data_IF_353775429370
#
_entry.id   IF_353775429370
#
_cell.length_a   1.000
_cell.length_b   1.000
_cell.length_c   1.000
_cell.angle_alpha   90.00
_cell.angle_beta   90.00
_cell.angle_gamma   90.00
#
_symmetry.space_group_name_H-M   'P 1'
#
loop_
_entity.id
_entity.type
_entity.pdbx_description
1 polymer ?
#
# COMPACT_ATOMS: atom_id res chain seq x y z
N UNK A 1 38.46 19.32 -42.35
CA UNK A 1 38.57 17.97 -41.19
C UNK A 1 38.37 18.74 -39.87
N UNK A 2 37.46 19.77 -39.43
CA UNK A 2 37.49 20.38 -38.49
C UNK A 2 35.96 19.90 -37.98
N UNK A 3 35.13 19.87 -38.89
CA UNK A 3 33.49 19.99 -38.75
C UNK A 3 33.03 18.43 -38.20
N UNK A 4 34.12 16.96 -38.28
CA UNK A 4 33.59 16.05 -38.34
C UNK A 4 33.27 15.39 -36.71
N UNK A 5 34.80 16.53 -35.97
CA UNK A 5 34.99 16.26 -34.30
C UNK A 5 33.96 16.60 -33.76
N UNK A 6 33.54 17.81 -34.24
CA UNK A 6 32.42 18.89 -33.74
C UNK A 6 31.01 17.86 -33.77
N UNK A 7 30.87 17.66 -34.26
CA UNK A 7 29.56 16.58 -35.04
C UNK A 7 29.89 15.71 -33.83
N UNK A 8 30.65 15.05 -33.62
CA UNK A 8 30.67 13.92 -32.95
C UNK A 8 30.48 13.73 -30.94
N UNK A 9 31.17 15.09 -30.88
CA UNK A 9 30.93 15.75 -29.28
C UNK A 9 29.06 16.11 -29.21
N UNK A 10 28.89 16.60 -29.93
CA UNK A 10 27.25 17.30 -29.98
C UNK A 10 26.66 15.68 -29.91
N UNK A 11 27.17 14.89 -30.00
CA UNK A 11 26.19 13.54 -30.47
C UNK A 11 26.40 12.71 -28.90
N UNK A 12 27.57 12.52 -28.93
CA UNK A 12 28.29 11.64 -27.44
C UNK A 12 27.24 12.71 -26.39
N UNK A 13 27.42 14.09 -26.61
CA UNK A 13 27.44 15.07 -25.06
C UNK A 13 25.68 14.48 -24.71
N UNK A 14 24.98 14.83 -26.47
CA UNK A 14 23.44 14.47 -25.90
C UNK A 14 22.97 12.99 -25.73
N UNK A 15 23.61 11.70 -26.05
CA UNK A 15 23.63 10.58 -25.68
C UNK A 15 23.98 10.74 -23.64
N UNK A 16 25.12 11.23 -23.47
CA UNK A 16 25.43 11.44 -22.16
C UNK A 16 24.57 11.94 -21.49
N UNK A 17 23.49 13.24 -21.73
CA UNK A 17 22.59 13.68 -21.49
C UNK A 17 21.17 12.81 -21.24
N UNK A 18 21.30 12.25 -22.39
CA UNK A 18 19.76 11.28 -22.50
C UNK A 18 20.14 10.28 -21.01
N UNK A 19 21.16 9.41 -21.19
CA UNK A 19 21.83 8.32 -20.25
C UNK A 19 21.45 8.88 -18.89
N UNK A 20 22.24 10.14 -18.63
CA UNK A 20 22.15 10.64 -17.16
C UNK A 20 20.55 10.75 -16.70
N UNK A 21 19.69 11.40 -17.45
CA UNK A 21 17.67 11.24 -16.91
C UNK A 21 17.55 10.13 -17.00
N UNK A 22 17.85 9.02 -18.24
CA UNK A 22 17.18 8.02 -18.24
C UNK A 22 17.58 6.79 -17.16
N UNK A 23 18.85 6.63 -16.69
CA UNK A 23 19.13 5.74 -15.69
C UNK A 23 18.37 6.38 -14.18
N UNK A 24 18.44 7.38 -13.90
CA UNK A 24 17.89 7.39 -12.50
C UNK A 24 16.19 7.02 -12.47
N UNK A 25 15.92 7.70 -13.81
CA UNK A 25 14.32 7.51 -14.03
C UNK A 25 13.71 5.56 -13.55
N UNK A 26 14.77 5.04 -14.83
CA UNK A 26 14.32 3.55 -14.81
C UNK A 26 14.35 3.12 -12.58
N UNK A 27 15.25 3.76 -12.28
CA UNK A 27 15.67 2.98 -11.27
C UNK A 27 15.09 3.43 -10.13
N UNK A 28 14.61 4.91 -10.19
CA UNK A 28 13.54 4.97 -9.16
C UNK A 28 12.06 4.35 -9.34
N UNK A 29 11.58 4.30 -10.90
CA UNK A 29 10.36 3.41 -11.15
C UNK A 29 10.09 2.22 -10.67
N UNK A 30 11.05 1.76 -10.16
CA UNK A 30 11.33 0.17 -10.19
C UNK A 30 10.58 -0.21 -8.62
N UNK A 31 9.59 -0.78 -8.91
CA UNK A 31 8.68 -0.89 -7.91
C UNK A 31 8.87 -2.87 -7.38
N UNK A 32 8.39 -3.18 -6.21
CA UNK A 32 9.12 -4.26 -5.59
C UNK A 32 8.65 -5.62 -6.60
N UNK A 33 9.11 -6.56 -6.48
CA UNK A 33 8.96 -8.16 -7.26
C UNK A 33 7.60 -8.78 -6.37
N UNK A 34 6.56 -9.35 -6.70
CA UNK A 34 5.94 -10.02 -5.88
C UNK A 34 6.61 -11.07 -5.43
N UNK A 35 5.86 -11.78 -3.87
CA UNK A 35 6.21 -12.55 -3.18
C UNK A 35 5.09 -13.63 -3.26
N UNK A 36 5.43 -14.54 -2.71
CA UNK A 36 4.44 -15.97 -2.29
C UNK A 36 4.93 -15.84 -0.19
N UNK A 37 3.45 -15.81 0.19
CA UNK A 37 3.17 -14.80 1.71
C UNK A 37 3.62 -16.16 2.15
N UNK A 38 3.09 -17.42 2.08
CA UNK A 38 3.77 -18.49 2.91
C UNK A 38 4.88 -18.89 2.92
N UNK A 39 5.65 -19.15 1.68
CA UNK A 39 7.15 -19.75 2.00
C UNK A 39 7.78 -18.55 2.59
N UNK A 40 7.63 -17.57 2.41
CA UNK A 40 8.69 -16.60 2.76
C UNK A 40 8.77 -16.62 5.01
N UNK A 41 6.83 -16.74 5.12
CA UNK A 41 6.84 -16.39 6.28
C UNK A 41 7.15 -18.19 6.73
N UNK A 42 7.13 -19.07 6.77
CA UNK A 42 7.61 -20.13 6.48
C UNK A 42 9.11 -20.27 7.00
N UNK A 43 10.20 -19.71 5.70
CA UNK A 43 11.55 -20.03 5.89
C UNK A 43 11.79 -18.64 6.86
N UNK A 44 11.09 -17.58 7.27
CA UNK A 44 11.68 -16.51 8.26
C UNK A 44 11.37 -17.28 9.70
N UNK A 45 10.54 -18.38 9.78
CA UNK A 45 10.02 -18.44 11.39
C UNK A 45 10.72 -19.36 11.59
N UNK A 46 11.47 -20.41 10.56
CA UNK A 46 12.35 -21.09 10.21
C UNK A 46 13.98 -20.71 10.78
N UNK A 47 14.20 -19.89 10.67
CA UNK A 47 15.49 -18.84 10.44
C UNK A 47 15.48 -18.44 11.76
N UNK A 48 14.46 -17.86 12.47
CA UNK A 48 14.30 -17.46 13.86
C UNK A 48 14.17 -18.60 14.83
N UNK A 49 13.89 -19.52 14.04
CA UNK A 49 13.15 -20.66 15.61
C UNK A 49 11.87 -20.34 16.03
N UNK A 50 10.92 -19.73 15.43
CA UNK A 50 8.90 -19.56 15.60
C UNK A 50 9.08 -20.58 15.77
N UNK A 51 7.66 -20.77 16.34
CA UNK A 51 6.82 -21.97 15.97
C UNK A 51 5.86 -20.73 15.47
N UNK A 52 5.22 -21.77 13.84
CA UNK A 52 4.37 -21.23 13.25
C UNK A 52 3.01 -21.12 13.43
N UNK A 53 2.27 -20.54 14.12
CA UNK A 53 0.67 -20.45 14.67
C UNK A 53 0.51 -19.50 13.59
N UNK A 54 -0.68 -19.37 13.77
CA UNK A 54 -2.08 -18.85 12.84
C UNK A 54 -2.00 -17.36 13.09
N UNK A 55 -2.16 -16.44 12.25
CA UNK A 55 -1.75 -15.06 12.02
C UNK A 55 -0.22 -14.68 12.42
N UNK A 56 0.68 -15.68 11.78
CA UNK A 56 2.08 -15.49 11.22
C UNK A 56 2.31 -14.98 10.43
N UNK A 57 1.76 -15.43 9.18
CA UNK A 57 1.81 -15.61 8.10
C UNK A 57 0.73 -13.47 7.58
N UNK A 58 0.25 -13.76 7.84
CA UNK A 58 -0.59 -12.22 7.79
C UNK A 58 0.23 -11.18 9.08
N UNK A 59 0.69 -11.08 9.82
CA UNK A 59 1.63 -10.63 10.65
C UNK A 59 2.75 -10.08 9.39
N UNK A 60 3.71 -11.11 9.38
CA UNK A 60 5.12 -11.39 8.48
C UNK A 60 4.70 -10.49 7.38
N UNK A 61 3.64 -10.54 6.83
CA UNK A 61 3.16 -10.49 5.09
C UNK A 61 3.06 -8.76 5.14
N UNK A 62 2.18 -8.54 6.24
CA UNK A 62 2.05 -6.92 6.76
C UNK A 62 3.91 -6.12 6.90
N UNK A 63 4.80 -6.76 7.79
CA UNK A 63 5.70 -6.64 7.51
C UNK A 63 6.76 -6.14 6.63
N UNK A 64 6.37 -7.30 5.75
CA UNK A 64 7.75 -7.09 4.24
C UNK A 64 6.56 -6.19 3.47
N UNK A 65 5.43 -6.20 3.61
CA UNK A 65 4.69 -4.97 2.33
C UNK A 65 5.20 -3.68 3.13
N UNK A 66 5.59 -3.66 4.10
CA UNK A 66 6.24 -2.33 4.88
C UNK A 66 7.53 -1.81 4.59
N UNK A 67 8.10 -2.90 5.25
CA UNK A 67 10.08 -3.51 4.58
C UNK A 67 10.07 -3.05 3.40
N UNK A 68 9.34 -3.55 1.95
CA UNK A 68 9.55 -3.33 0.89
C UNK A 68 8.91 -2.22 0.16
N UNK A 69 7.81 -1.51 1.00
CA UNK A 69 7.75 0.11 0.49
C UNK A 69 8.63 0.97 1.08
N UNK A 70 9.32 0.91 2.31
CA UNK A 70 10.41 1.83 2.90
C UNK A 70 11.83 1.39 1.68
N UNK A 71 12.05 0.54 1.29
CA UNK A 71 13.31 -0.03 0.65
C UNK A 71 13.63 -0.19 -0.66
N UNK A 72 12.41 0.14 -1.20
CA UNK A 72 12.76 0.09 -2.64
C UNK A 72 13.29 0.76 -3.48
N UNK A 73 13.89 0.88 -4.67
CA UNK A 73 14.97 1.40 -4.87
C UNK A 73 14.33 2.89 -4.29
N UNK A 74 15.36 3.96 -4.44
CA UNK A 74 15.15 5.21 -4.25
C UNK A 74 14.40 5.70 -2.91
N UNK A 75 14.10 4.88 -1.70
CA UNK A 75 13.10 4.67 -0.69
C UNK A 75 11.92 5.54 -0.73
N UNK A 76 11.59 5.94 0.26
CA UNK A 76 9.93 6.41 0.24
C UNK A 76 9.96 7.78 -0.22
N UNK A 77 9.83 7.65 -1.28
CA UNK A 77 9.34 8.95 -2.46
C UNK A 77 8.15 9.93 -2.07
N UNK A 78 7.17 9.45 -1.23
CA UNK A 78 5.89 10.26 -0.93
C UNK A 78 6.26 11.71 -0.30
N UNK A 79 6.99 11.63 0.25
CA UNK A 79 7.53 12.85 1.60
C UNK A 79 8.89 13.08 0.76
N UNK A 80 9.91 13.32 -0.28
CA UNK A 80 10.58 13.80 -0.70
C UNK A 80 10.39 15.54 -1.36
N UNK A 81 10.95 15.86 -1.11
CA UNK A 81 10.86 17.64 -1.62
C UNK A 81 12.20 18.35 -2.52
N UNK A 82 12.96 17.18 -2.80
CA UNK A 82 14.24 17.26 -3.58
C UNK A 82 14.29 16.96 -5.33
N UNK A 83 14.91 17.95 -5.94
CA UNK A 83 14.91 17.22 -7.66
C UNK A 83 15.60 16.29 -7.64
N UNK A 84 15.72 14.98 -8.28
CA UNK A 84 14.74 14.90 -9.50
C UNK A 84 13.36 14.65 -8.74
N UNK A 85 13.15 13.62 -8.02
CA UNK A 85 12.15 13.16 -7.20
C UNK A 85 10.92 13.56 -7.47
N UNK A 86 10.93 14.73 -6.88
CA UNK A 86 9.61 15.76 -7.26
C UNK A 86 8.69 15.80 -8.79
N UNK A 87 9.39 15.38 -9.37
CA UNK A 87 8.81 15.26 -10.86
C UNK A 87 8.28 14.04 -11.09
N UNK A 88 8.07 13.09 -10.27
CA UNK A 88 7.89 11.78 -10.42
C UNK A 88 6.79 11.20 -9.60
N UNK A 89 5.53 11.56 -10.17
CA UNK A 89 4.35 11.40 -9.25
C UNK A 89 3.94 10.10 -9.49
N UNK A 90 4.14 9.19 -10.63
CA UNK A 90 4.11 7.65 -10.68
C UNK A 90 4.21 6.54 -9.31
N UNK A 91 4.96 7.03 -8.84
CA UNK A 91 5.89 5.76 -7.48
C UNK A 91 4.94 6.23 -6.25
N UNK A 92 5.18 7.69 -5.76
CA UNK A 92 4.15 8.16 -4.43
C UNK A 92 3.06 7.70 -4.85
N UNK A 93 2.33 7.91 -6.03
CA UNK A 93 0.78 7.56 -6.23
C UNK A 93 0.82 5.77 -6.11
N UNK A 94 1.73 5.26 -6.35
CA UNK A 94 1.52 3.76 -6.27
C UNK A 94 2.02 3.65 -4.45
N UNK A 95 2.93 4.11 -4.04
CA UNK A 95 3.41 3.88 -2.76
C UNK A 95 2.01 3.96 -1.88
N UNK A 96 1.13 5.37 -2.14
CA UNK A 96 -0.05 5.64 -1.42
C UNK A 96 -1.35 4.76 -1.60
N UNK A 97 -1.20 4.05 -2.70
CA UNK A 97 -1.89 2.62 -3.21
C UNK A 97 -1.71 1.83 -1.86
N UNK A 98 -0.19 1.36 -1.65
CA UNK A 98 0.43 0.36 -0.54
C UNK A 98 -0.05 0.33 0.59
N UNK A 99 0.23 2.13 1.34
CA UNK A 99 0.42 2.31 2.45
C UNK A 99 -1.02 2.30 3.07
N UNK A 100 -2.06 2.90 2.19
CA UNK A 100 -3.44 2.51 2.41
C UNK A 100 -3.97 1.11 2.82
N UNK A 101 -3.42 0.13 1.97
CA UNK A 101 -3.54 -1.40 2.50
C UNK A 101 -2.66 -1.59 3.77
N UNK A 102 -1.85 -1.08 3.54
CA UNK A 102 -1.23 -1.08 5.22
C UNK A 102 -1.89 -1.08 6.23
N UNK A 103 -2.47 0.62 5.97
CA UNK A 103 -3.09 1.44 7.38
C UNK A 103 -4.27 0.62 7.44
N UNK A 104 -5.27 -0.38 6.15
CA UNK A 104 -6.53 -0.88 6.97
C UNK A 104 -6.13 -1.88 7.49
N UNK A 105 -5.51 -2.67 7.20
CA UNK A 105 -4.92 -4.03 7.40
C UNK A 105 -4.15 -4.08 9.04
N UNK A 106 -3.32 -3.04 9.24
CA UNK A 106 -2.59 -2.66 10.41
C UNK A 106 -3.84 -2.64 11.66
N UNK A 107 -4.92 -1.77 11.28
CA UNK A 107 -6.02 -1.41 12.41
C UNK A 107 -6.97 -2.76 12.20
N UNK A 108 -7.18 -3.45 11.31
CA UNK A 108 -7.99 -5.04 11.95
C UNK A 108 -7.09 -6.07 12.38
N UNK A 109 -6.14 -5.42 12.32
CA UNK A 109 -5.23 -6.56 12.88
C UNK A 109 -5.29 -6.03 14.86
N UNK A 110 -4.85 -4.99 14.82
CA UNK A 110 -4.98 -4.44 16.32
C UNK A 110 -6.61 -4.82 16.93
N UNK A 111 -7.18 -3.78 15.83
CA UNK A 111 -8.70 -4.04 16.41
C UNK A 111 -9.85 -5.30 16.56
N UNK A 112 -9.11 -6.13 15.96
CA UNK A 112 -10.20 -7.37 15.58
C UNK A 112 -9.48 -8.50 15.66
N UNK A 113 -8.05 -8.90 14.76
CA UNK A 113 -8.04 -9.53 14.79
C UNK A 113 -6.86 -10.31 15.78
N UNK A 114 -6.01 -9.70 16.55
CA UNK A 114 -5.16 -9.96 17.48
C UNK A 114 -6.34 -9.77 19.26
N UNK A 115 -7.58 -9.44 19.03
CA UNK A 115 -8.50 -9.71 20.30
C UNK A 115 -9.36 -10.51 20.36
N UNK A 116 -9.30 -11.05 21.80
CA UNK A 116 -10.72 -12.21 22.03
C UNK A 116 -11.87 -11.41 21.54
N UNK A 117 -12.20 -10.65 21.98
CA UNK A 117 -13.66 -9.69 22.10
C UNK A 117 -13.02 -8.33 21.81
N UNK A 118 -14.13 -7.60 21.15
CA UNK A 118 -13.85 -5.97 20.71
C UNK A 118 -13.56 -4.75 22.14
N UNK A 119 -14.05 -5.47 23.21
CA UNK A 119 -13.72 -4.70 24.49
C UNK A 119 -12.50 -5.50 25.09
N UNK A 120 -11.77 -6.61 24.85
CA UNK A 120 -10.23 -7.40 25.50
C UNK A 120 -9.39 -6.23 25.21
N UNK A 121 -8.38 -6.56 25.90
CA UNK A 121 -6.91 -5.51 26.05
C UNK A 121 -5.84 -5.50 24.29
N UNK A 122 -5.81 -4.44 24.30
CA UNK A 122 -5.25 -4.59 22.76
C UNK A 122 -3.45 -4.96 23.61
N UNK A 123 -3.25 -5.21 22.17
CA UNK A 123 -1.78 -5.67 22.06
C UNK A 123 -0.99 -4.33 22.11
N UNK A 124 -0.06 -4.49 23.47
CA UNK A 124 1.01 -3.08 23.07
C UNK A 124 1.87 -2.82 22.12
N UNK A 125 2.13 -3.79 21.06
CA UNK A 125 2.91 -3.61 20.01
C UNK A 125 2.18 -3.27 18.86
N UNK A 126 1.11 -3.54 18.44
CA UNK A 126 -0.14 -3.23 17.59
C UNK A 126 -0.09 -1.96 18.15
N UNK A 127 -0.78 -1.38 18.97
CA UNK A 127 -1.58 -0.18 19.81
C UNK A 127 -0.23 0.45 19.48
N UNK A 128 0.92 0.42 19.39
CA UNK A 128 2.47 1.08 18.50
C UNK A 128 1.77 1.14 17.49
N UNK A 129 2.60 0.41 16.64
CA UNK A 129 2.13 0.23 15.53
C UNK A 129 1.26 1.00 14.04
N UNK A 130 -0.26 0.75 15.08
CA UNK A 130 -1.34 1.27 14.01
C UNK A 130 -0.97 2.75 13.64
N UNK A 131 -0.89 3.64 14.93
CA UNK A 131 -0.96 5.05 14.57
C UNK A 131 0.40 5.43 13.79
N UNK A 132 1.51 5.36 13.84
CA UNK A 132 2.78 4.79 13.16
C UNK A 132 2.40 4.66 11.70
N UNK A 133 1.60 3.99 11.01
CA UNK A 133 1.29 3.96 10.04
C UNK A 133 0.12 4.93 9.15
N UNK A 134 -0.58 5.11 10.00
CA UNK A 134 -1.50 6.23 9.93
C UNK A 134 -0.95 7.67 9.82
N UNK A 135 0.27 7.78 10.02
CA UNK A 135 0.72 9.41 9.99
C UNK A 135 0.96 9.67 8.49
N UNK A 136 0.99 10.81 8.32
CA UNK A 136 0.99 12.03 7.33
C UNK A 136 2.12 11.13 6.05
N UNK A 137 1.80 10.60 4.85
CA UNK A 137 2.00 10.22 3.76
C UNK A 137 3.55 10.81 3.63
N UNK A 138 3.43 12.56 3.77
CA UNK A 138 3.97 13.31 3.10
C UNK A 138 4.81 14.33 4.14
N UNK A 139 5.28 13.87 5.17
CA UNK A 139 6.07 14.14 5.74
C UNK A 139 7.63 14.23 6.23
N UNK A 140 7.66 15.54 5.54
CA UNK A 140 9.42 15.24 4.95
C UNK A 140 10.02 16.12 6.32
N UNK A 141 10.01 16.74 7.13
CA UNK A 141 10.82 17.39 8.45
C UNK A 141 10.26 16.47 9.16
N UNK A 142 10.76 16.63 10.27
CA UNK A 142 10.22 15.99 11.86
C UNK A 142 9.39 16.30 12.54
N UNK A 143 8.67 15.27 12.88
CA UNK A 143 8.95 13.09 12.40
C UNK A 143 8.68 13.35 10.62
N UNK A 144 9.69 12.76 10.14
CA UNK A 144 9.59 12.02 8.86
C UNK A 144 8.46 11.27 8.49
N UNK A 145 7.65 10.89 7.37
CA UNK A 145 6.75 9.65 7.50
C UNK A 145 7.63 8.30 7.39
N UNK A 146 8.91 8.51 6.90
CA UNK A 146 9.42 6.91 7.24
C UNK A 146 10.35 6.73 8.00
N UNK A 147 10.39 7.49 9.06
CA UNK A 147 10.77 7.31 10.45
C UNK A 147 9.52 6.82 11.47
N UNK A 148 8.28 7.45 11.02
CA UNK A 148 7.13 6.92 11.54
C UNK A 148 6.54 5.56 11.53
N UNK A 149 7.10 5.57 9.94
CA UNK A 149 6.68 3.83 9.29
C UNK A 149 7.73 3.05 9.63
N UNK A 150 9.41 3.32 9.92
CA UNK A 150 10.11 2.64 10.55
C UNK A 150 9.77 2.24 11.96
N UNK A 151 9.13 2.95 13.09
CA UNK A 151 8.78 2.78 14.35
C UNK A 151 7.56 1.63 13.82
N UNK A 152 6.82 2.10 13.41
CA UNK A 152 5.45 1.13 13.61
C UNK A 152 6.04 -0.41 12.96
N UNK A 153 6.90 -0.49 11.81
CA UNK A 153 7.51 -2.06 11.57
C UNK A 153 8.24 -2.49 12.65
N UNK A 154 9.45 -1.31 12.98
CA UNK A 154 9.65 -2.13 14.77
C UNK A 154 9.16 -2.50 15.39
N UNK A 155 7.91 -1.76 15.71
CA UNK A 155 6.57 -2.71 16.85
C UNK A 155 6.10 -3.76 16.17
N UNK A 156 5.54 -3.85 14.97
CA UNK A 156 4.69 -5.00 14.10
C UNK A 156 6.15 -6.36 14.60
N UNK A 157 7.89 -6.44 14.28
CA UNK A 157 8.18 -7.33 14.21
C UNK A 157 8.51 -7.78 15.76
N UNK A 158 8.38 -7.01 16.97
CA UNK A 158 8.24 -7.09 18.02
C UNK A 158 7.01 -7.93 17.79
N UNK A 159 5.53 -7.65 17.76
CA UNK A 159 4.37 -8.96 17.85
C UNK A 159 4.95 -9.83 17.18
N UNK A 160 5.53 -9.96 16.03
CA UNK A 160 5.26 -11.60 14.89
C UNK A 160 6.44 -12.22 15.68
N UNK A 161 7.65 -11.43 16.67
CA UNK A 161 7.95 -12.32 17.83
C UNK A 161 7.43 -12.85 18.45
N UNK A 162 6.52 -12.04 19.29
CA UNK A 162 5.81 -12.61 20.26
C UNK A 162 4.97 -13.57 19.99
N UNK A 163 4.39 -13.49 18.99
CA UNK A 163 3.28 -14.37 17.87
C UNK A 163 4.11 -16.03 18.14
N UNK A 164 5.01 -15.83 17.23
CA UNK A 164 6.16 -16.67 17.11
C UNK A 164 6.65 -17.61 18.32
N UNK A 165 6.95 -17.09 19.93
CA UNK A 165 7.13 -17.29 20.71
C UNK A 165 5.63 -18.03 21.77
N UNK A 166 4.86 -17.60 21.31
CA UNK A 166 3.35 -17.87 21.98
C UNK A 166 2.91 -16.52 23.24
N UNK A 167 3.51 -15.50 23.34
CA UNK A 167 3.50 -14.43 23.80
C UNK A 167 2.28 -13.46 23.24
N UNK A 168 1.92 -13.83 22.22
CA UNK A 168 0.95 -12.99 21.53
C UNK A 168 -0.12 -13.60 20.93
N UNK A 169 -1.04 -13.40 21.01
CA UNK A 169 -2.64 -14.50 20.39
C UNK A 169 -3.07 -13.60 18.63
N UNK A 170 -3.31 -14.28 18.14
CA UNK A 170 -3.97 -13.93 16.77
C UNK A 170 -5.36 -15.07 16.98
N UNK A 171 -6.42 -14.50 16.59
CA UNK A 171 -7.85 -15.28 16.73
C UNK A 171 -8.46 -15.33 15.19
N UNK A 172 -8.37 -16.10 14.60
CA UNK A 172 -8.89 -16.73 13.15
C UNK A 172 -10.23 -16.88 13.17
N UNK A 173 -11.21 -15.97 13.82
CA UNK A 173 -12.74 -15.79 13.38
C UNK A 173 -13.11 -15.50 11.95
N UNK A 174 -13.90 -15.82 11.60
CA UNK A 174 -14.88 -15.65 10.78
C UNK A 174 -15.56 -13.97 10.43
N UNK A 175 -15.54 -14.12 11.50
CA UNK A 175 -15.76 -12.28 11.88
C UNK A 175 -15.05 -11.47 12.02
N UNK A 176 -13.92 -11.27 12.59
CA UNK A 176 -12.59 -10.94 12.00
C UNK A 176 -12.54 -10.53 10.36
N UNK A 177 -12.26 -11.56 10.15
CA UNK A 177 -12.11 -11.89 8.10
C UNK A 177 -13.24 -10.93 7.85
N UNK A 178 -14.39 -11.29 7.97
CA UNK A 178 -15.48 -10.47 7.46
C UNK A 178 -15.54 -9.18 7.42
N UNK A 179 -14.79 -8.55 8.84
CA UNK A 179 -15.04 -7.15 8.93
C UNK A 179 -13.78 -6.40 8.08
N UNK A 180 -12.75 -7.02 8.22
CA UNK A 180 -11.67 -6.61 6.90
C UNK A 180 -11.90 -6.57 5.73
N UNK A 181 -12.43 -7.96 5.32
CA UNK A 181 -13.11 -7.97 3.65
C UNK A 181 -13.75 -7.07 3.56
N UNK A 182 -14.94 -6.66 4.70
CA UNK A 182 -15.94 -5.30 4.37
C UNK A 182 -15.31 -4.08 3.92
N UNK A 183 -13.66 -3.91 4.68
CA UNK A 183 -12.93 -2.52 4.06
C UNK A 183 -12.27 -2.87 3.01
N UNK A 184 -11.65 -4.04 2.20
CA UNK A 184 -11.27 -4.63 1.53
C UNK A 184 -12.50 -3.91 0.08
N UNK A 185 -13.70 -4.71 0.23
CA UNK A 185 -15.00 -4.19 -0.50
C UNK A 185 -15.25 -2.74 -0.82
N UNK A 186 -14.84 -2.08 0.14
CA UNK A 186 -15.16 -0.45 0.14
C UNK A 186 -14.13 0.56 -0.68
N UNK A 187 -13.22 -0.32 -0.37
CA UNK A 187 -11.86 0.13 -0.88
C UNK A 187 -11.58 0.28 -2.60
N UNK A 188 -12.33 -1.46 -3.00
CA UNK A 188 -12.28 -2.19 -4.26
C UNK A 188 -12.78 -1.16 -5.07
N UNK A 189 -14.24 -0.83 -4.85
CA UNK A 189 -15.28 -0.03 -5.19
C UNK A 189 -14.63 1.13 -5.53
N UNK A 190 -14.21 2.09 -4.39
CA UNK A 190 -14.31 2.93 -4.71
C UNK A 190 -12.78 2.74 -5.98
N UNK A 191 -11.71 2.55 -5.96
CA UNK A 191 -10.43 2.73 -7.02
C UNK A 191 -11.28 1.61 -7.91
N UNK A 192 -12.25 0.99 -8.40
CA UNK A 192 -13.05 0.79 -9.65
C UNK A 192 -13.81 1.81 -10.07
N UNK A 193 -14.29 2.98 -9.37
CA UNK A 193 -15.30 3.60 -9.71
C UNK A 193 -14.13 4.86 -9.97
N UNK A 194 -13.19 4.96 -9.19
CA UNK A 194 -12.29 6.00 -10.13
C UNK A 194 -11.70 5.66 -11.33
N UNK A 195 -11.43 4.26 -11.36
CA UNK A 195 -10.58 4.12 -12.85
C UNK A 195 -11.44 4.09 -13.89
N UNK A 196 -12.83 3.47 -13.67
CA UNK A 196 -13.79 3.84 -14.74
C UNK A 196 -14.11 5.03 -15.29
N UNK A 197 -13.92 6.14 -14.11
CA UNK A 197 -13.70 7.12 -14.42
C UNK A 197 -12.90 8.02 -15.26
N UNK A 198 -11.98 7.67 -14.68
CA UNK A 198 -10.61 8.15 -15.45
C UNK A 198 -10.75 7.60 -17.53
N UNK A 199 -11.32 6.68 -17.67
CA UNK A 199 -11.70 5.79 -18.81
C UNK A 199 -12.83 6.91 -19.53
N UNK A 200 -13.42 7.50 -18.84
CA UNK A 200 -14.66 8.52 -19.80
C UNK A 200 -16.12 7.84 -19.61
N UNK A 201 -16.38 6.86 -18.92
CA UNK A 201 -17.27 6.11 -18.64
C UNK A 201 -18.38 7.03 -18.21
N UNK A 202 -19.49 6.82 -18.85
CA UNK A 202 -20.83 7.85 -18.18
C UNK A 202 -21.50 7.65 -17.27
N UNK A 203 -21.85 8.22 -16.32
CA UNK A 203 -21.95 7.63 -14.82
C UNK A 203 -23.77 8.39 -14.40
N UNK A 204 -24.57 7.46 -14.37
CA UNK A 204 -25.69 7.92 -13.80
C UNK A 204 -25.25 7.77 -11.85
N UNK A 205 -25.17 9.00 -11.53
CA UNK A 205 -25.48 9.55 -9.85
C UNK A 205 -26.23 8.41 -9.40
N UNK A 206 -25.77 7.67 -8.55
CA UNK A 206 -26.68 6.61 -7.35
C UNK A 206 -26.58 7.18 -5.84
N UNK A 207 -25.72 7.98 -5.71
CA UNK A 207 -25.49 9.33 -4.35
C UNK A 207 -26.77 9.86 -4.21
N UNK A 208 -27.63 10.02 -4.71
CA UNK A 208 -28.57 10.52 -4.58
C UNK A 208 -29.91 9.82 -3.41
N UNK A 209 -29.32 10.54 -2.32
CA UNK A 209 -30.32 9.66 -1.18
C UNK A 209 -31.79 10.49 -1.97
N UNK A 210 -32.60 9.29 -1.14
CA UNK A 210 -34.17 9.53 -1.68
C UNK A 210 -34.94 10.60 -1.09
N UNK A 211 -34.77 12.22 -1.83
CA UNK A 211 -35.29 13.35 -1.60
C UNK A 211 -37.19 13.14 -1.41
N UNK A 212 -37.74 13.17 -0.72
CA UNK A 212 -38.95 13.52 0.08
C UNK A 212 -39.46 14.27 -1.26
N UNK A 213 -39.79 14.15 -2.25
CA UNK A 213 -40.95 14.70 -3.40
C UNK A 213 -40.27 16.06 -3.29
N UNK A 214 -39.85 16.19 -4.54
CA UNK A 214 -39.76 17.36 -5.88
C UNK A 214 -39.96 16.52 -7.41
N UNK A 215 -40.94 16.87 -8.04
CA UNK A 215 -40.77 16.67 -9.53
C UNK A 215 -39.28 15.61 -10.43
N UNK A 216 -39.64 14.85 -10.89
CA UNK A 216 -38.62 14.48 -11.60
C UNK A 216 -37.62 15.00 -12.87
N UNK A 217 -36.82 16.26 -12.69
CA UNK A 217 -35.86 16.51 -13.40
C UNK A 217 -34.96 15.49 -14.05
N UNK A 218 -34.79 15.59 -15.19
CA UNK A 218 -33.94 14.74 -15.99
C UNK A 218 -33.16 13.83 -14.91
N UNK A 219 -32.29 12.87 -14.81
CA UNK A 219 -31.20 11.86 -14.00
C UNK A 219 -29.89 12.84 -15.40
N UNK A 220 -29.51 13.77 -13.81
CA UNK A 220 -28.04 14.24 -14.36
C UNK A 220 -27.30 13.69 -14.05
N UNK A 221 -27.08 12.91 -15.68
CA UNK A 221 -25.70 12.50 -15.46
C UNK A 221 -24.28 13.28 -15.44
N UNK A 222 -24.20 14.01 -13.84
CA UNK A 222 -22.81 14.41 -13.59
C UNK A 222 -21.84 13.26 -14.02
N UNK A 223 -21.38 13.83 -15.36
CA UNK A 223 -19.85 13.25 -16.25
C UNK A 223 -18.78 13.95 -15.55
N UNK A 224 -18.45 13.05 -13.81
CA UNK A 224 -17.37 13.33 -13.01
C UNK A 224 -15.86 12.88 -13.81
N UNK A 225 -15.69 13.25 -15.48
CA UNK A 225 -14.24 12.75 -15.93
C UNK A 225 -13.24 12.79 -14.91
N UNK A 226 -12.12 11.92 -14.73
CA UNK A 226 -10.95 12.33 -13.93
C UNK A 226 -10.30 13.60 -14.53
N UNK A 227 -9.42 14.52 -14.58
CA UNK A 227 -8.72 15.36 -15.03
C UNK A 227 -7.58 14.55 -15.67
N UNK A 228 -6.99 15.07 -17.02
CA UNK A 228 -6.05 14.27 -17.97
C UNK A 228 -4.65 14.13 -17.57
N UNK A 229 -4.33 14.84 -16.54
CA UNK A 229 -3.07 15.39 -15.63
C UNK A 229 -3.68 13.78 -14.61
N UNK A 230 -4.18 13.36 -13.71
CA UNK A 230 -4.27 12.09 -12.78
C UNK A 230 -4.93 11.17 -13.16
N UNK A 231 -5.08 10.71 -14.49
CA UNK A 231 -5.70 9.29 -14.81
C UNK A 231 -4.45 8.60 -14.42
N UNK A 232 -2.97 8.52 -14.69
CA UNK A 232 -1.93 7.97 -14.10
C UNK A 232 -2.24 7.80 -12.55
N UNK A 233 -2.12 9.03 -12.16
CA UNK A 233 -2.40 8.88 -10.70
C UNK A 233 -3.30 8.10 -10.60
N UNK A 234 -4.62 8.15 -10.53
CA UNK A 234 -5.23 6.79 -10.19
C UNK A 234 -5.01 5.43 -10.79
N UNK A 235 -4.50 5.28 -12.18
CA UNK A 235 -3.64 3.77 -12.62
C UNK A 235 -2.56 3.15 -11.60
N UNK A 236 -2.13 4.02 -11.05
CA UNK A 236 -0.85 3.23 -10.18
C UNK A 236 -0.97 3.54 -8.79
N UNK A 237 -2.12 4.14 -8.38
CA UNK A 237 -2.82 4.13 -7.25
C UNK A 237 -3.15 2.61 -7.12
N UNK A 238 -4.11 2.29 -7.78
CA UNK A 238 -4.67 1.08 -8.24
C UNK A 238 -3.63 0.01 -8.47
N UNK A 239 -2.39 -0.08 -8.78
CA UNK A 239 -1.59 -1.25 -9.34
C UNK A 239 -0.62 -1.05 -8.00
N UNK A 240 -0.58 -0.28 -7.15
CA UNK A 240 -0.38 -0.06 -5.46
C UNK A 240 -0.76 -0.89 -4.69
N UNK A 241 -2.30 -0.59 -4.46
CA UNK A 241 -3.19 -1.52 -4.01
C UNK A 241 -3.16 -2.58 -3.94
N UNK A 242 -3.47 -3.03 -5.73
CA UNK A 242 -3.50 -4.26 -5.51
C UNK A 242 -2.45 -5.27 -5.43
N UNK A 243 -1.04 -4.64 -6.06
CA UNK A 243 0.24 -5.28 -5.41
C UNK A 243 0.36 -5.59 -4.03
N UNK A 244 0.17 -5.06 -2.96
CA UNK A 244 -0.31 -5.04 -1.41
C UNK A 244 -1.63 -6.11 -1.36
N UNK A 245 -2.55 -6.05 -1.64
CA UNK A 245 -3.93 -6.76 -1.08
C UNK A 245 -3.69 -7.69 -1.65
N UNK A 246 -2.96 -8.47 -3.19
CA UNK A 246 -3.13 -9.67 -3.44
C UNK A 246 -1.84 -10.86 -2.29
N UNK A 247 -1.29 -10.28 -1.79
CA UNK A 247 -0.16 -10.93 -0.32
C UNK A 247 -1.09 -10.85 0.85
N UNK A 248 -1.47 -9.49 1.01
CA UNK A 248 -2.35 -10.26 2.15
C UNK A 248 -3.56 -10.89 1.71
N UNK A 249 -4.12 -11.11 1.06
CA UNK A 249 -5.55 -12.12 0.83
C UNK A 249 -4.70 -13.38 0.99
N UNK A 250 -3.45 -13.82 -0.01
CA UNK A 250 -3.00 -15.17 0.19
C UNK A 250 -2.33 -15.85 1.76
N UNK A 251 -2.04 -14.49 2.13
CA UNK A 251 -1.74 -14.91 3.96
C UNK A 251 -2.88 -14.70 4.84
N UNK A 252 -4.05 -14.24 4.09
CA UNK A 252 -5.39 -14.18 5.03
C UNK A 252 -5.55 -15.27 4.67
N UNK A 253 -5.46 -15.85 3.39
CA UNK A 253 -6.58 -17.33 3.06
C UNK A 253 -5.80 -18.18 3.84
N UNK A 254 -4.30 -18.25 3.87
CA UNK A 254 -3.56 -19.70 4.72
C UNK A 254 -3.93 -19.33 6.63
N UNK A 255 -3.70 -18.22 7.23
CA UNK A 255 -3.86 -18.39 8.47
C UNK A 255 -5.89 -18.55 8.97
N UNK A 256 -6.42 -17.84 7.83
CA UNK A 256 -7.96 -18.34 8.53
C UNK A 256 -8.66 -19.91 7.66
N UNK A 257 -7.60 -20.75 6.80
CA UNK A 257 -8.37 -21.48 6.35
C UNK A 257 -9.34 -22.61 7.03
N UNK A 258 -9.10 -22.53 8.52
CA UNK A 258 -10.13 -23.22 8.94
C UNK A 258 -11.88 -22.93 9.37
N UNK A 259 -11.74 -21.12 8.90
CA UNK A 259 -13.10 -21.03 9.24
C UNK A 259 -13.42 -20.44 7.36
N UNK A 260 -13.00 -20.46 6.19
CA UNK A 260 -13.00 -20.53 4.92
C UNK A 260 -13.74 -21.68 4.68
#
# INVERSE_FOLDING_TARGET
>A
MQDSHQGNYIKWGGVAVLLLLLIPTLWWNQVPDPFDPVTEAKAYAEQHQHQFFSGYTSTYTLAQLTQRLLNKPGGYLSNDKMPPTVWFDNVPNWEFGVLTQIRDYARALRNDMSRSQSQSTEDKDLAAAEPQFSFNAHSWLFPSSENEYQQGLSALNRYLQRLGSGDAQFYTRADNLTSWLAVVEKRLGSLSQRLSASVGQHRINTDLAPAPTTTPSATEIVITQTPWTEIDDVFYQCRGSAWALIHLLKAAEHDFADVL
#
